data_IF_013413774005
#
_entry.id   IF_013413774005
#
_cell.length_a   1.000
_cell.length_b   1.000
_cell.length_c   1.000
_cell.angle_alpha   90.00
_cell.angle_beta   90.00
_cell.angle_gamma   90.00
#
_symmetry.space_group_name_H-M   'P 1'
#
loop_
_entity.id
_entity.type
_entity.pdbx_description
1 polymer ?
#
# COMPACT_ATOMS: atom_id res chain seq x y z
N UNK A 1 19.24 -14.04 -5.38
CA UNK A 1 17.94 -15.08 -4.18
C UNK A 1 17.23 -13.62 -4.21
N UNK A 2 15.56 -13.65 -4.56
CA UNK A 2 14.95 -12.24 -4.91
C UNK A 2 13.25 -13.21 -4.52
N UNK A 3 13.20 -12.88 -3.35
CA UNK A 3 11.81 -13.56 -2.48
C UNK A 3 10.36 -12.02 -2.99
N UNK A 4 9.40 -12.71 -3.53
CA UNK A 4 8.50 -11.68 -3.90
C UNK A 4 7.63 -11.62 -2.70
N UNK A 5 7.32 -10.95 -1.60
CA UNK A 5 6.08 -10.63 -0.43
C UNK A 5 5.12 -10.05 -1.45
N UNK A 6 3.81 -10.97 -1.30
CA UNK A 6 2.34 -10.12 -2.04
C UNK A 6 1.30 -10.96 -0.74
N UNK A 7 0.37 -9.81 -1.61
CA UNK A 7 -1.18 -10.32 -1.48
C UNK A 7 -2.16 -10.46 -2.42
N UNK A 8 -2.68 -11.55 -2.74
CA UNK A 8 -3.59 -11.90 -3.94
C UNK A 8 -5.19 -11.38 -2.79
N UNK A 9 -6.04 -11.01 -4.12
CA UNK A 9 -7.03 -10.46 -4.09
C UNK A 9 -8.12 -11.81 -4.20
N UNK A 10 -9.13 -11.67 -3.26
CA UNK A 10 -10.44 -12.95 -4.03
C UNK A 10 -10.60 -12.81 -5.89
N UNK A 11 -10.13 -11.64 -6.42
CA UNK A 11 -10.21 -11.42 -7.93
C UNK A 11 -8.78 -12.55 -8.59
N UNK A 12 -8.43 -12.68 -7.63
CA UNK A 12 -6.70 -12.75 -8.01
C UNK A 12 -5.56 -11.82 -8.66
N UNK A 13 -5.76 -10.34 -8.01
CA UNK A 13 -5.33 -9.43 -8.34
C UNK A 13 -4.07 -9.65 -7.01
N UNK A 14 -2.38 -9.38 -8.01
CA UNK A 14 -1.73 -9.67 -7.11
C UNK A 14 -1.17 -7.89 -6.90
N UNK A 15 -1.11 -8.04 -5.37
CA UNK A 15 0.01 -7.23 -5.23
C UNK A 15 1.02 -7.18 -3.88
N UNK A 16 2.13 -6.46 -4.97
CA UNK A 16 3.48 -6.54 -3.86
C UNK A 16 3.84 -5.82 -3.52
N UNK A 17 4.32 -6.45 -1.76
CA UNK A 17 4.37 -5.50 -0.63
C UNK A 17 5.62 -5.28 -0.63
N UNK A 18 6.98 -6.19 -0.83
CA UNK A 18 8.03 -6.21 -1.21
C UNK A 18 8.87 -7.10 -1.69
N UNK A 19 10.12 -6.72 -1.78
CA UNK A 19 10.98 -7.59 -2.27
C UNK A 19 12.12 -7.81 -1.66
N UNK A 20 12.74 -8.91 -1.04
CA UNK A 20 13.36 -9.51 -0.03
C UNK A 20 14.71 -9.84 -0.63
N UNK A 21 16.18 -9.61 -0.22
CA UNK A 21 17.29 -10.02 -0.82
C UNK A 21 17.78 -11.01 0.49
N UNK A 22 19.19 -11.16 -0.01
CA UNK A 22 20.22 -12.03 0.72
C UNK A 22 20.43 -11.01 1.98
N UNK A 23 20.25 -11.30 3.62
CA UNK A 23 20.25 -11.27 4.78
C UNK A 23 19.33 -10.05 5.22
N UNK A 24 18.38 -10.24 4.60
CA UNK A 24 16.79 -9.96 5.04
C UNK A 24 15.95 -10.86 5.66
N UNK A 25 15.36 -10.71 6.31
CA UNK A 25 14.24 -11.76 7.34
C UNK A 25 12.41 -12.05 6.56
N UNK A 26 11.63 -12.32 6.93
CA UNK A 26 10.38 -11.92 6.72
C UNK A 26 9.61 -12.98 7.71
N UNK A 27 7.66 -12.65 7.86
CA UNK A 27 7.52 -13.61 8.96
C UNK A 27 7.65 -13.70 10.02
N UNK A 28 8.31 -12.18 10.69
CA UNK A 28 8.52 -12.17 12.09
C UNK A 28 7.41 -11.58 12.68
N UNK A 29 6.16 -11.62 11.67
CA UNK A 29 5.01 -11.16 12.81
C UNK A 29 4.38 -12.28 13.43
N UNK A 30 3.98 -13.41 12.95
CA UNK A 30 3.25 -15.00 13.62
C UNK A 30 4.25 -15.35 14.28
N UNK A 31 5.42 -14.60 15.15
CA UNK A 31 6.42 -15.12 16.14
C UNK A 31 6.08 -14.47 16.94
N UNK A 32 5.49 -13.21 17.02
CA UNK A 32 5.35 -12.35 18.38
C UNK A 32 3.75 -12.09 18.89
N UNK A 33 2.40 -12.13 17.54
CA UNK A 33 1.55 -12.05 17.49
C UNK A 33 0.26 -13.27 17.85
N UNK A 34 1.37 -14.51 17.53
CA UNK A 34 0.72 -16.21 17.67
C UNK A 34 -0.39 -16.36 16.19
N UNK A 35 -0.76 -15.10 15.12
CA UNK A 35 -1.28 -14.71 14.18
C UNK A 35 -0.78 -15.99 13.21
N UNK A 36 -1.44 -15.69 12.10
CA UNK A 36 -0.97 -16.19 10.57
C UNK A 36 -0.26 -14.96 9.96
N UNK A 37 0.63 -15.72 8.56
CA UNK A 37 1.47 -14.30 8.40
C UNK A 37 0.25 -13.95 7.47
N UNK A 38 0.38 -12.58 7.02
CA UNK A 38 -0.84 -11.64 6.51
C UNK A 38 -0.58 -11.92 5.15
N UNK A 39 0.61 -12.07 4.43
CA UNK A 39 0.86 -12.23 3.22
C UNK A 39 1.23 -13.46 2.49
N UNK A 40 1.43 -13.69 1.01
CA UNK A 40 2.01 -14.60 0.47
C UNK A 40 3.31 -14.21 0.15
N UNK A 41 4.52 -15.47 0.32
CA UNK A 41 5.74 -15.71 -0.52
C UNK A 41 5.99 -16.41 -1.37
N UNK A 42 6.94 -15.62 -2.36
CA UNK A 42 7.57 -16.46 -3.36
C UNK A 42 8.55 -16.00 -4.03
N UNK A 43 9.58 -17.28 -4.37
CA UNK A 43 11.28 -17.05 -4.61
C UNK A 43 10.71 -16.64 -6.26
N UNK A 44 11.48 -15.88 -7.14
CA UNK A 44 11.57 -15.54 -8.44
C UNK A 44 12.92 -16.21 -8.64
N UNK A 45 13.82 -16.78 -7.76
CA UNK A 45 14.96 -17.70 -8.75
C UNK A 45 15.28 -18.62 -7.15
N UNK A 46 16.24 -20.13 -7.75
CA UNK A 46 16.49 -20.91 -6.63
C UNK A 46 17.46 -19.87 -5.37
N UNK A 47 16.95 -20.01 -4.28
CA UNK A 47 17.48 -19.48 -2.87
C UNK A 47 17.14 -20.88 -2.28
N UNK A 48 17.88 -19.94 -0.94
CA UNK A 48 18.03 -21.01 0.24
C UNK A 48 17.75 -19.89 1.11
N UNK A 49 16.74 -20.47 2.11
CA UNK A 49 16.30 -19.97 3.46
C UNK A 49 16.72 -20.82 4.96
N UNK A 50 16.72 -19.75 5.69
CA UNK A 50 17.09 -20.36 7.13
C UNK A 50 16.28 -19.83 7.58
N UNK A 51 15.41 -21.19 8.53
CA UNK A 51 13.89 -21.40 9.10
C UNK A 51 14.69 -21.27 10.62
N UNK A 52 13.61 -20.16 11.39
CA UNK A 52 13.77 -20.64 12.78
C UNK A 52 12.27 -20.28 13.47
N UNK A 53 12.12 -21.48 13.94
CA UNK A 53 10.62 -22.04 14.79
C UNK A 53 10.47 -20.61 15.99
N UNK A 54 9.26 -20.61 15.94
CA UNK A 54 8.46 -19.78 16.63
C UNK A 54 9.26 -19.77 17.94
N UNK A 55 8.93 -21.10 18.85
CA UNK A 55 9.28 -20.78 19.75
C UNK A 55 10.70 -20.63 20.37
N UNK A 56 11.98 -21.26 19.48
CA UNK A 56 13.25 -20.90 19.52
C UNK A 56 13.72 -19.37 19.38
N UNK A 57 13.15 -18.55 18.13
CA UNK A 57 12.80 -17.16 18.05
C UNK A 57 12.53 -16.92 19.66
N UNK A 58 11.47 -16.77 20.05
CA UNK A 58 10.88 -16.42 21.57
C UNK A 58 11.69 -16.31 22.48
N UNK A 59 12.85 -17.57 22.31
CA UNK A 59 13.51 -18.22 23.52
C UNK A 59 14.60 -17.07 23.33
N UNK A 60 15.22 -17.04 22.23
CA UNK A 60 16.90 -15.97 21.98
C UNK A 60 16.42 -15.00 21.94
N UNK A 61 15.24 -14.28 21.78
CA UNK A 61 14.53 -13.09 22.34
C UNK A 61 14.57 -13.17 23.93
N UNK A 62 14.34 -13.93 24.58
CA UNK A 62 14.42 -13.93 25.88
C UNK A 62 15.85 -13.41 26.60
N UNK A 63 16.96 -14.76 26.28
CA UNK A 63 18.03 -14.61 26.44
C UNK A 63 19.07 -13.55 25.42
N UNK A 64 18.59 -12.75 24.75
CA UNK A 64 19.04 -11.88 24.13
C UNK A 64 18.18 -10.38 23.91
N UNK A 65 17.91 -9.79 24.86
CA UNK A 65 16.45 -8.55 24.39
C UNK A 65 16.87 -7.76 23.43
N UNK A 66 17.98 -7.03 23.05
CA UNK A 66 18.06 -6.23 21.97
C UNK A 66 18.40 -6.96 20.40
N UNK A 67 17.90 -8.32 20.42
CA UNK A 67 17.56 -8.71 19.35
C UNK A 67 15.87 -8.79 19.35
N UNK A 68 14.97 -8.84 20.18
CA UNK A 68 13.74 -7.94 19.95
C UNK A 68 13.65 -6.53 19.64
N UNK A 69 14.46 -5.77 19.72
CA UNK A 69 14.60 -4.62 19.69
C UNK A 69 14.83 -4.01 18.30
N UNK A 70 16.16 -4.91 17.70
CA UNK A 70 15.94 -4.96 16.29
C UNK A 70 15.22 -5.43 15.17
N UNK A 71 14.12 -6.51 15.75
CA UNK A 71 12.97 -6.97 15.26
C UNK A 71 12.05 -5.84 15.08
N UNK A 72 11.40 -4.94 16.37
CA UNK A 72 10.63 -3.76 16.21
C UNK A 72 11.01 -3.15 14.98
N UNK A 73 12.57 -2.62 15.09
CA UNK A 73 12.86 -1.60 14.08
C UNK A 73 12.93 -1.90 13.11
N UNK A 74 13.19 -3.55 12.29
CA UNK A 74 12.68 -4.05 11.31
C UNK A 74 11.02 -3.95 10.81
N UNK A 75 10.02 -4.43 11.87
CA UNK A 75 8.69 -4.31 11.55
C UNK A 75 8.06 -2.81 11.26
N UNK A 76 9.19 -1.55 11.85
CA UNK A 76 8.89 -0.53 12.24
C UNK A 76 8.84 -0.22 10.92
N UNK A 77 10.09 -0.64 10.29
CA UNK A 77 10.47 -0.26 8.74
C UNK A 77 9.06 -0.81 7.77
N UNK A 78 9.08 -2.03 7.92
CA UNK A 78 7.58 -2.51 6.76
C UNK A 78 6.44 -2.03 6.94
N UNK A 79 6.09 -1.27 8.09
CA UNK A 79 4.96 -0.49 8.71
C UNK A 79 4.89 0.70 7.77
N UNK A 80 6.13 1.60 7.39
CA UNK A 80 6.49 2.70 7.17
C UNK A 80 6.17 2.08 5.26
N UNK A 81 6.81 1.08 5.16
CA UNK A 81 6.22 0.67 3.66
C UNK A 81 5.03 0.73 3.33
N UNK A 82 4.45 0.10 3.87
CA UNK A 82 2.72 -0.56 3.70
C UNK A 82 2.00 0.48 3.90
N UNK A 83 2.14 1.64 4.89
CA UNK A 83 1.65 3.28 4.79
C UNK A 83 1.68 4.23 3.33
N UNK A 84 3.23 3.81 2.88
CA UNK A 84 3.55 4.36 1.96
C UNK A 84 2.49 3.91 0.55
N UNK A 85 2.16 2.18 0.43
CA UNK A 85 1.66 1.81 -0.62
C UNK A 85 -0.02 2.42 -0.37
N UNK A 86 -0.15 2.21 0.66
CA UNK A 86 -1.66 2.50 0.70
C UNK A 86 -2.14 4.21 0.42
N UNK A 87 -1.31 5.07 0.51
CA UNK A 87 -0.84 6.17 0.13
C UNK A 87 -1.18 6.42 -1.34
N UNK A 88 -0.24 5.71 -2.23
CA UNK A 88 -0.29 5.74 -3.36
C UNK A 88 -1.11 5.00 -3.72
N UNK A 89 -2.06 4.16 -3.77
CA UNK A 89 -3.30 3.16 -3.75
C UNK A 89 -4.22 4.18 -3.45
N UNK A 90 -4.70 5.05 -2.93
CA UNK A 90 -5.24 5.98 -2.31
C UNK A 90 -5.51 7.06 -3.35
N UNK A 91 -4.38 8.17 -3.41
CA UNK A 91 -4.29 9.18 -4.08
C UNK A 91 -4.45 8.80 -5.92
N UNK A 92 -3.88 7.82 -6.33
CA UNK A 92 -4.22 7.22 -7.66
C UNK A 92 -5.63 6.89 -7.60
N UNK A 93 -6.75 6.24 -7.00
CA UNK A 93 -7.84 5.52 -6.98
C UNK A 93 -8.94 7.56 -6.82
N UNK A 94 -8.45 8.39 -6.41
CA UNK A 94 -8.72 9.41 -6.01
C UNK A 94 -8.69 10.78 -7.18
N UNK A 95 -7.77 10.51 -8.04
CA UNK A 95 -7.28 10.70 -9.42
C UNK A 95 -8.16 11.03 -9.91
N UNK A 96 -8.30 9.16 -10.45
CA UNK A 96 -9.20 8.71 -11.13
C UNK A 96 -10.43 9.10 -11.16
N UNK A 97 -11.48 8.79 -9.86
CA UNK A 97 -12.59 9.23 -9.62
C UNK A 97 -12.52 10.91 -9.64
N UNK A 98 -11.77 11.95 -9.38
CA UNK A 98 -12.18 12.83 -10.35
C UNK A 98 -11.57 13.35 -11.72
N UNK A 99 -10.96 12.68 -12.06
CA UNK A 99 -10.96 13.10 -13.99
C UNK A 99 -12.60 12.58 -14.42
N UNK A 100 -12.35 11.55 -13.84
CA UNK A 100 -13.90 11.03 -14.34
C UNK A 100 -15.26 12.00 -14.08
N UNK A 101 -15.64 11.90 -13.18
CA UNK A 101 -15.86 13.26 -12.44
C UNK A 101 -16.24 14.49 -13.28
N UNK A 102 -15.14 15.44 -13.79
CA UNK A 102 -14.67 16.53 -14.30
C UNK A 102 -15.11 16.10 -15.82
N UNK A 103 -14.76 14.79 -16.21
CA UNK A 103 -15.43 14.07 -17.69
C UNK A 103 -16.68 14.59 -17.59
N UNK A 104 -17.27 13.98 -17.12
CA UNK A 104 -19.13 13.88 -16.43
C UNK A 104 -19.72 15.19 -16.51
N UNK A 105 -19.26 16.01 -15.94
CA UNK A 105 -18.95 17.75 -15.49
C UNK A 105 -19.27 18.40 -17.12
N UNK A 106 -18.10 17.68 -17.87
CA UNK A 106 -17.73 18.63 -18.97
C UNK A 106 -18.66 18.28 -19.77
N UNK A 107 -19.19 16.76 -20.03
CA UNK A 107 -20.24 16.65 -20.81
C UNK A 107 -21.75 17.48 -20.58
N UNK A 108 -21.69 17.14 -19.27
CA UNK A 108 -23.30 17.60 -18.88
C UNK A 108 -23.52 19.00 -18.90
N UNK A 109 -22.19 19.76 -18.12
CA UNK A 109 -22.41 21.49 -18.09
C UNK A 109 -21.19 22.59 -19.11
N UNK A 110 -20.49 21.57 -20.02
CA UNK A 110 -19.31 21.96 -20.62
C UNK A 110 -19.61 22.67 -21.92
N UNK A 111 -19.67 23.98 -22.19
CA UNK A 111 -20.03 24.44 -23.52
C UNK A 111 -18.72 24.29 -24.58
N UNK A 112 -19.09 23.72 -25.86
CA UNK A 112 -18.31 23.61 -26.93
C UNK A 112 -17.67 24.69 -27.66
N UNK A 113 -16.68 24.71 -28.10
CA UNK A 113 -15.66 26.07 -28.34
C UNK A 113 -14.68 25.21 -29.36
N UNK A 114 -14.74 26.31 -30.64
CA UNK A 114 -13.15 26.36 -31.71
C UNK A 114 -12.64 25.11 -30.96
N UNK A 115 -11.78 25.44 -29.64
CA UNK A 115 -10.73 24.51 -29.00
C UNK A 115 -10.49 23.62 -28.08
N UNK A 116 -12.06 22.70 -27.60
CA UNK A 116 -12.30 22.06 -26.66
C UNK A 116 -13.81 22.31 -26.08
N UNK A 117 -14.03 21.92 -25.01
CA UNK A 117 -14.62 21.67 -23.65
C UNK A 117 -14.21 22.75 -22.72
N UNK A 118 -15.32 23.88 -22.87
CA UNK A 118 -15.04 25.07 -21.70
C UNK A 118 -16.29 24.41 -20.40
N UNK A 119 -15.14 24.07 -19.43
CA UNK A 119 -15.87 23.96 -18.13
C UNK A 119 -15.71 24.66 -17.05
N UNK A 120 -17.03 25.30 -16.83
CA UNK A 120 -16.81 26.37 -15.32
C UNK A 120 -17.00 25.56 -14.53
N UNK A 121 -16.16 25.33 -13.49
CA UNK A 121 -16.63 24.71 -12.09
C UNK A 121 -17.13 25.11 -11.01
N UNK A 122 -17.82 25.53 -11.10
CA UNK A 122 -18.34 26.17 -9.65
C UNK A 122 -18.42 25.40 -8.25
N UNK A 123 -18.04 24.25 -7.98
CA UNK A 123 -17.83 23.22 -6.99
C UNK A 123 -16.44 23.87 -6.53
N UNK A 124 -16.51 23.71 -4.82
CA UNK A 124 -14.92 24.09 -4.13
C UNK A 124 -14.46 22.59 -4.33
N UNK A 125 -13.16 22.65 -4.08
CA UNK A 125 -12.39 21.17 -3.68
C UNK A 125 -12.94 20.23 -2.62
N UNK A 126 -13.78 21.43 -1.08
CA UNK A 126 -14.60 20.66 -0.45
C UNK A 126 -15.10 19.83 -0.66
N UNK A 127 -16.24 20.23 -2.11
CA UNK A 127 -17.53 19.62 -2.39
C UNK A 127 -17.47 18.59 -3.41
N UNK A 128 -16.01 18.91 -4.32
CA UNK A 128 -15.44 17.24 -4.69
C UNK A 128 -15.05 16.61 -3.46
N UNK A 129 -14.34 16.47 -2.93
CA UNK A 129 -14.13 15.63 -1.67
C UNK A 129 -15.29 14.99 -1.33
N UNK A 130 -16.49 15.79 -0.53
CA UNK A 130 -17.41 15.04 -0.65
C UNK A 130 -18.03 14.08 -1.07
N UNK A 131 -17.99 14.39 -2.68
CA UNK A 131 -18.47 13.32 -3.52
C UNK A 131 -17.45 12.22 -4.20
N UNK A 132 -16.15 12.76 -3.74
CA UNK A 132 -15.26 11.36 -4.22
C UNK A 132 -14.97 10.62 -2.26
N UNK A 133 -16.19 10.95 -1.90
CA UNK A 133 -15.54 10.16 -0.77
C UNK A 133 -14.18 9.93 0.22
N UNK A 134 -13.67 11.70 -0.06
CA UNK A 134 -12.43 11.60 0.32
C UNK A 134 -11.94 13.11 0.66
N UNK A 135 -10.69 13.46 1.45
CA UNK A 135 -10.59 14.78 1.95
C UNK A 135 -10.18 15.77 0.70
N UNK A 136 -10.43 16.78 1.23
CA UNK A 136 -9.79 17.95 0.40
C UNK A 136 -8.52 18.23 0.23
N UNK A 137 -7.90 17.61 0.91
CA UNK A 137 -6.30 17.85 0.96
C UNK A 137 -5.58 16.82 -0.42
N UNK A 138 -6.27 15.83 -0.75
CA UNK A 138 -6.27 14.63 -1.62
C UNK A 138 -6.61 15.15 -2.87
N UNK A 139 -8.13 16.02 -3.05
CA UNK A 139 -8.80 16.47 -3.94
C UNK A 139 -7.51 17.91 -5.00
N UNK A 140 -7.67 18.89 -3.66
CA UNK A 140 -6.44 19.65 -4.15
C UNK A 140 -5.27 19.22 -4.73
N UNK A 141 -4.44 18.16 -4.62
CA UNK A 141 -3.12 17.77 -4.85
C UNK A 141 -2.91 17.50 -6.28
N UNK A 142 -4.66 16.79 -6.86
CA UNK A 142 -4.68 16.05 -7.70
C UNK A 142 -5.84 16.58 -9.02
N UNK A 143 -6.02 18.45 -8.58
CA UNK A 143 -6.25 19.25 -10.06
C UNK A 143 -4.81 19.79 -10.22
#
# INVERSE_FOLDING_TARGET
MKMGIFKLSASGREQVLAIEGPGSSFAELPVFDGGNYPAAAAASEDTELLFISRKDFQNFCREHPDVALKVIAVVGGRLRRLVGIIEELSFTTVRQRLIALILQLAEAEGTRSKGGIHLELKKSHQDFAAELGTVRELVSRNF
#
